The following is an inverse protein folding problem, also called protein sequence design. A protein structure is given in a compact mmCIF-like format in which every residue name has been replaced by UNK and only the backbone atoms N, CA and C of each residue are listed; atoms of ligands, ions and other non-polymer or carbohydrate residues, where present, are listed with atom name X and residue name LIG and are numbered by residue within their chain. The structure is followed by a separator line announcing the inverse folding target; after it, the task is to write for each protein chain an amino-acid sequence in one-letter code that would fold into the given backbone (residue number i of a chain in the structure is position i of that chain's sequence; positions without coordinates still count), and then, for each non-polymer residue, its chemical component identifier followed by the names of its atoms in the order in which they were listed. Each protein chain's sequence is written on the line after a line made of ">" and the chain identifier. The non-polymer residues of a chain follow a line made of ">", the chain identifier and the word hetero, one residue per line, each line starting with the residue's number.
data_IF_692157573588
#
_entry.id   IF_692157573588
#
_cell.length_a   1.000
_cell.length_b   1.000
_cell.length_c   1.000
_cell.angle_alpha   90.00
_cell.angle_beta   90.00
_cell.angle_gamma   90.00
#
_symmetry.space_group_name_H-M   'P 1'
#
loop_
_entity.id
_entity.type
_entity.pdbx_description
1 polymer ?
#
# COMPACT_ATOMS: atom_id res chain seq x y z
N UNK A 1 19.96 -8.83 -0.03
CA UNK A 1 19.76 -7.14 -0.11
C UNK A 1 20.10 -6.06 0.85
N UNK A 2 21.06 -5.10 0.87
CA UNK A 2 20.93 -4.40 1.76
C UNK A 2 19.82 -4.06 2.93
N UNK A 3 20.13 -3.03 3.99
CA UNK A 3 18.91 -2.52 4.29
C UNK A 3 18.09 -1.44 3.71
N UNK A 4 17.16 -1.32 3.69
CA UNK A 4 16.47 -0.10 3.28
C UNK A 4 15.64 1.13 3.92
N UNK A 5 15.81 2.53 4.01
CA UNK A 5 15.23 3.15 4.88
C UNK A 5 13.67 3.19 3.84
N UNK A 6 13.03 3.23 4.12
CA UNK A 6 11.69 3.97 3.52
C UNK A 6 11.43 5.22 4.49
N UNK A 7 11.41 6.43 3.91
CA UNK A 7 11.05 7.64 4.70
C UNK A 7 10.05 8.45 3.47
N UNK A 8 8.57 8.77 4.02
CA UNK A 8 7.88 9.14 3.41
C UNK A 8 6.62 8.56 2.84
N UNK A 9 6.08 8.76 1.72
CA UNK A 9 5.21 7.73 1.01
C UNK A 9 5.33 7.13 -0.02
N UNK A 10 5.02 5.86 0.12
CA UNK A 10 5.26 4.56 -1.35
C UNK A 10 3.88 5.04 -2.15
N UNK A 11 4.42 4.60 -3.11
CA UNK A 11 3.08 4.18 -4.35
C UNK A 11 3.51 3.73 -5.29
N UNK A 12 2.30 3.20 -5.82
CA UNK A 12 2.29 2.22 -7.18
C UNK A 12 1.52 2.17 -8.12
N UNK A 13 1.33 2.37 -9.02
CA UNK A 13 0.53 2.51 -10.34
C UNK A 13 -0.55 0.92 -10.93
N UNK A 14 -1.56 1.48 -10.87
CA UNK A 14 -2.33 0.59 -11.15
C UNK A 14 -3.77 0.45 -11.83
N UNK A 15 -4.11 -0.63 -11.66
CA UNK A 15 -5.39 -0.25 -12.93
C UNK A 15 -6.47 -1.18 -12.55
N UNK A 16 -8.05 -0.37 -12.01
CA UNK A 16 -8.72 -1.16 -10.93
C UNK A 16 -10.03 -1.30 -11.83
N UNK A 17 -10.73 -2.41 -11.55
CA UNK A 17 -12.29 -2.47 -12.23
C UNK A 17 -12.74 -3.45 -11.37
N UNK A 18 -14.26 -2.71 -11.16
CA UNK A 18 -15.18 -2.85 -10.79
C UNK A 18 -16.59 -3.77 -11.02
N UNK A 19 -17.03 -4.92 -10.65
CA UNK A 19 -18.32 -4.82 -10.91
C UNK A 19 -19.68 -4.52 -10.08
N UNK A 20 -19.22 -3.19 -9.12
CA UNK A 20 -20.37 -3.06 -8.33
C UNK A 20 -20.97 -1.77 -9.14
N UNK A 21 -22.23 -1.80 -8.91
CA UNK A 21 -23.48 -1.37 -9.49
C UNK A 21 -22.64 0.55 -9.94
N UNK A 22 -22.83 1.04 -8.75
CA UNK A 22 -22.17 2.18 -8.94
C UNK A 22 -21.04 2.74 -9.47
N UNK A 23 -20.26 1.43 -10.53
CA UNK A 23 -19.03 1.36 -11.08
C UNK A 23 -18.13 2.16 -9.51
N UNK A 24 -17.87 2.13 -8.45
CA UNK A 24 -16.98 1.88 -7.55
C UNK A 24 -15.81 0.98 -6.48
N UNK A 25 -14.83 1.22 -6.83
CA UNK A 25 -14.14 0.07 -5.97
C UNK A 25 -13.67 0.96 -4.80
N UNK A 26 -13.77 -0.07 -3.55
CA UNK A 26 -13.40 0.41 -2.30
C UNK A 26 -12.09 -0.61 -1.69
N UNK A 27 -11.30 -0.14 -1.66
CA UNK A 27 -9.78 -0.86 -1.37
C UNK A 27 -8.92 -0.42 -0.34
N UNK A 28 -8.31 -1.32 0.05
CA UNK A 28 -7.40 -0.82 1.60
C UNK A 28 -5.83 -1.48 0.73
N UNK A 29 -5.31 -0.63 0.97
CA UNK A 29 -3.62 -0.66 0.29
C UNK A 29 -2.80 -0.65 1.56
N UNK A 30 -1.70 -1.24 1.37
CA UNK A 30 -0.54 -1.51 2.82
C UNK A 30 0.35 -2.00 2.39
N UNK A 31 1.77 -2.21 3.15
CA UNK A 31 2.67 -2.77 3.23
C UNK A 31 3.60 -2.96 3.78
N UNK A 32 3.98 -4.38 3.75
CA UNK A 32 4.45 -4.73 5.08
C UNK A 32 5.92 -4.95 5.07
N UNK A 33 6.90 -5.05 6.07
CA UNK A 33 8.20 -5.39 5.79
C UNK A 33 7.82 -7.26 6.15
N UNK A 34 8.75 -7.64 5.70
CA UNK A 34 8.45 -9.71 5.55
C UNK A 34 10.25 -9.90 5.76
N UNK A 35 10.25 -10.41 6.63
CA UNK A 35 11.35 -11.48 6.89
C UNK A 35 11.42 -12.41 5.61
N UNK A 36 12.86 -12.90 5.80
CA UNK A 36 13.56 -13.88 4.39
C UNK A 36 12.90 -15.13 4.17
N UNK A 37 12.41 -15.83 5.65
CA UNK A 37 11.67 -16.86 5.52
C UNK A 37 9.72 -16.89 5.49
N UNK A 38 9.70 -15.33 5.52
CA UNK A 38 8.35 -15.30 5.57
C UNK A 38 7.39 -15.07 6.78
N UNK A 39 7.46 -15.89 7.53
CA UNK A 39 6.93 -15.56 9.11
C UNK A 39 6.83 -14.50 10.05
N UNK A 40 8.09 -13.85 9.95
CA UNK A 40 7.67 -12.33 10.50
C UNK A 40 7.32 -11.57 9.06
N UNK A 41 6.00 -10.82 9.69
CA UNK A 41 5.69 -9.85 8.81
C UNK A 41 5.55 -8.51 9.86
N UNK A 42 5.93 -7.45 9.84
CA UNK A 42 5.38 -6.13 10.20
C UNK A 42 4.36 -5.20 9.04
N UNK A 43 3.88 -4.99 9.94
CA UNK A 43 3.31 -3.69 9.20
C UNK A 43 3.61 -2.03 9.80
N UNK A 44 4.07 -1.69 8.98
CA UNK A 44 5.02 -0.73 9.76
C UNK A 44 3.69 0.55 10.59
N UNK A 45 3.82 0.90 11.56
CA UNK A 45 2.77 1.60 12.38
C UNK A 45 0.96 1.41 12.57
N UNK A 46 1.29 -0.40 11.78
CA UNK A 46 -0.16 -0.90 11.71
C UNK A 46 -0.94 0.03 10.85
N UNK A 47 -0.19 0.90 9.67
CA UNK A 47 -0.75 1.82 9.23
C UNK A 47 -1.83 1.26 7.39
N UNK A 48 -2.59 1.88 6.89
CA UNK A 48 -3.65 1.52 6.13
C UNK A 48 -3.73 2.66 5.14
N UNK A 49 -3.88 2.26 4.17
CA UNK A 49 -4.71 3.73 3.19
C UNK A 49 -5.98 3.25 2.78
N UNK A 50 -7.32 3.39 3.10
CA UNK A 50 -8.49 3.38 2.54
C UNK A 50 -8.47 3.99 1.23
N UNK A 51 -8.75 3.58 -0.01
CA UNK A 51 -8.74 4.15 -1.20
C UNK A 51 -10.25 4.23 -1.93
N UNK A 52 -10.84 4.59 -2.37
CA UNK A 52 -12.19 4.69 -3.14
C UNK A 52 -11.74 4.93 -4.61
N UNK A 53 -12.33 4.43 -5.52
CA UNK A 53 -12.06 4.61 -6.84
C UNK A 53 -12.88 4.69 -7.57
N UNK A 54 -14.08 5.42 -8.23
CA UNK A 54 -15.27 5.98 -9.31
C UNK A 54 -14.97 5.83 -10.46
N UNK A 55 -15.72 5.35 -11.36
CA UNK A 55 -15.78 4.64 -12.40
C UNK A 55 -15.00 3.80 -12.88
N UNK A 56 -14.67 3.17 -11.83
CA UNK A 56 -13.74 1.73 -12.13
C UNK A 56 -14.54 0.79 -12.82
N UNK A 57 -15.73 0.62 -13.44
CA UNK A 57 -16.49 -0.18 -14.29
C UNK A 57 -15.35 -1.24 -15.56
N UNK A 58 -15.15 0.36 -16.02
CA UNK A 58 -14.44 -0.43 -17.23
C UNK A 58 -12.82 -0.32 -17.30
N UNK A 59 -12.76 -0.88 -15.56
CA UNK A 59 -11.02 -0.60 -15.78
C UNK A 59 -10.48 1.49 -15.50
N UNK A 60 -10.04 1.70 -14.03
CA UNK A 60 -9.36 2.77 -13.90
C UNK A 60 -8.12 2.47 -13.82
N UNK A 61 -6.94 3.29 -14.36
CA UNK A 61 -5.60 3.50 -14.38
C UNK A 61 -5.67 4.64 -12.90
N UNK A 62 -5.02 4.46 -11.72
CA UNK A 62 -4.62 5.16 -10.95
C UNK A 62 -3.43 5.25 -10.03
N UNK A 63 -2.88 5.98 -9.49
CA UNK A 63 -1.09 5.86 -8.74
C UNK A 63 -2.45 5.74 -7.21
N UNK A 64 -2.00 4.42 -6.68
CA UNK A 64 -2.45 4.26 -5.16
C UNK A 64 -0.70 4.89 -4.39
N UNK A 65 -1.47 5.69 -3.40
CA UNK A 65 -0.54 6.56 -2.31
C UNK A 65 -0.72 5.50 -0.98
N UNK A 66 0.28 5.02 -0.42
CA UNK A 66 0.28 4.50 0.81
C UNK A 66 0.51 5.50 1.93
N UNK A 67 0.34 4.59 3.16
CA UNK A 67 0.08 5.42 4.24
C UNK A 67 1.99 6.17 4.13
N UNK A 68 2.63 7.23 4.76
CA UNK A 68 4.13 7.84 4.61
C UNK A 68 4.05 7.32 6.22
N UNK A 69 5.80 6.52 5.68
CA UNK A 69 6.45 5.87 7.21
C UNK A 69 7.39 6.26 7.10
N UNK A 70 8.01 5.83 8.35
CA UNK A 70 9.90 6.23 8.44
C UNK A 70 10.02 4.91 9.45
N UNK A 71 10.51 3.65 8.65
CA UNK A 71 11.00 2.14 8.31
C UNK A 71 11.99 2.00 7.85
N UNK A 72 13.20 1.19 8.88
CA UNK A 72 14.33 0.18 8.28
C UNK A 72 13.94 -0.77 7.52
N UNK A 73 13.83 -1.22 6.48
CA UNK A 73 13.43 -2.73 5.70
C UNK A 73 14.86 -3.41 5.84
N UNK A 74 15.63 -4.43 6.97
CA UNK A 74 16.34 -4.92 7.79
C UNK A 74 17.04 -5.93 6.40
N UNK A 75 17.97 -6.02 6.14
CA UNK A 75 18.85 -6.71 4.66
C UNK A 75 18.60 -7.75 5.17
N UNK A 76 18.01 -8.64 3.76
CA UNK A 76 17.28 -9.62 3.28
C UNK A 76 16.01 -10.18 3.81
N UNK A 77 15.11 -8.85 4.06
CA UNK A 77 13.74 -8.85 4.34
C UNK A 77 13.53 -8.13 3.04
N UNK A 78 11.72 -8.02 2.50
CA UNK A 78 11.08 -7.98 1.43
C UNK A 78 10.29 -6.64 1.99
N UNK A 79 9.49 -6.04 0.89
CA UNK A 79 8.62 -5.30 0.54
C UNK A 79 7.23 -6.15 0.45
N UNK A 80 5.63 -6.00 1.15
CA UNK A 80 4.82 -6.65 0.23
C UNK A 80 3.64 -5.91 0.16
N UNK A 81 3.55 -4.90 -0.80
CA UNK A 81 1.81 -4.82 -0.76
C UNK A 81 1.06 -6.00 -0.86
N UNK A 82 -0.23 -5.26 -0.12
CA UNK A 82 -0.96 -6.07 -0.30
C UNK A 82 -2.52 -4.81 -0.30
N UNK A 83 -3.45 -5.62 -1.22
CA UNK A 83 -4.68 -4.71 -1.42
C UNK A 83 -5.69 -5.92 -1.54
N UNK A 84 -6.33 -5.30 -0.29
CA UNK A 84 -7.74 -6.19 -0.11
C UNK A 84 -8.88 -5.45 -0.38
N UNK A 85 -9.69 -5.92 -0.06
CA UNK A 85 -11.22 -5.50 -0.52
C UNK A 85 -12.08 -5.14 0.69
N UNK A 86 -11.83 -5.22 1.81
CA UNK A 86 -11.95 -5.22 3.64
C UNK A 86 -10.93 -5.06 4.39
N UNK A 87 -10.86 -4.35 5.18
CA UNK A 87 -10.11 -4.60 6.40
C UNK A 87 -10.92 -4.07 7.75
N UNK A 88 -10.13 -4.61 9.35
CA UNK A 88 -11.39 -4.13 10.51
C UNK A 88 -11.27 -2.95 10.63
N UNK A 89 -10.40 -1.92 10.43
CA UNK A 89 -10.38 -0.82 10.57
C UNK A 89 -11.35 0.16 10.16
N UNK A 90 -12.69 -0.47 8.85
CA UNK A 90 -13.17 0.53 8.22
C UNK A 90 -14.42 -0.14 8.10
N UNK A 91 -15.24 1.05 7.64
CA UNK A 91 -16.82 0.23 7.05
C UNK A 91 -16.64 0.24 5.55
N UNK A 92 -16.58 -1.41 5.30
CA UNK A 92 -16.85 -1.35 4.16
C UNK A 92 -18.52 -1.56 3.53
N UNK A 93 -18.42 -1.34 1.98
CA UNK A 93 -19.68 -1.43 1.24
C UNK A 93 -20.22 -2.86 1.62
N UNK A 94 -21.72 -3.19 1.84
CA UNK A 94 -22.83 -3.68 2.62
C UNK A 94 -23.04 -5.05 0.97
N UNK A 95 -22.82 -4.56 -0.34
CA UNK A 95 -23.21 -5.01 -1.35
C UNK A 95 -21.99 -5.78 -2.02
N UNK A 96 -22.01 -6.96 -2.16
CA UNK A 96 -20.68 -7.47 -2.71
C UNK A 96 -20.40 -7.22 -4.14
N UNK A 97 -18.93 -7.49 -4.52
CA UNK A 97 -18.60 -6.62 -5.25
C UNK A 97 -17.48 -7.59 -5.77
N UNK A 98 -17.09 -7.83 -7.06
CA UNK A 98 -15.73 -8.00 -7.24
C UNK A 98 -14.56 -7.14 -8.02
N UNK A 99 -13.71 -6.88 -7.18
CA UNK A 99 -12.64 -6.04 -7.88
C UNK A 99 -11.39 -6.54 -8.25
N UNK A 100 -11.23 -6.34 -9.56
CA UNK A 100 -9.78 -6.75 -10.77
C UNK A 100 -8.49 -5.32 -10.42
N UNK A 101 -7.67 -5.69 -9.52
CA UNK A 101 -6.69 -4.71 -9.42
C UNK A 101 -5.25 -5.37 -10.32
N UNK A 102 -5.01 -4.54 -10.86
CA UNK A 102 -3.69 -5.17 -12.21
C UNK A 102 -2.76 -4.11 -11.97
N UNK A 103 -1.28 -4.59 -11.31
CA UNK A 103 -0.13 -3.42 -10.87
C UNK A 103 0.25 -3.04 -12.89
N UNK A 104 0.81 -1.89 -12.70
CA UNK A 104 0.79 -1.47 -13.79
C UNK A 104 2.42 -1.03 -13.99
N UNK A 105 3.21 -1.15 -12.50
CA UNK A 105 4.36 -0.40 -12.32
C UNK A 105 5.36 -0.82 -11.23
N UNK A 106 6.32 -0.33 -10.93
CA UNK A 106 7.34 -0.94 -9.59
C UNK A 106 6.78 -0.01 -8.45
N UNK A 107 6.58 -1.01 -7.20
CA UNK A 107 6.65 -0.69 -5.76
C UNK A 107 7.17 1.02 -5.95
N UNK A 108 7.39 2.20 -6.33
CA UNK A 108 8.18 3.28 -5.60
C UNK A 108 7.94 3.62 -4.37
N UNK A 109 9.72 3.61 -3.77
CA UNK A 109 9.45 3.94 -2.31
C UNK A 109 10.29 5.07 -1.91
N UNK A 110 10.13 6.13 -1.04
CA UNK A 110 11.09 7.13 -1.05
C UNK A 110 11.89 6.73 -0.10
N UNK A 111 13.28 7.83 -0.03
CA UNK A 111 14.26 7.25 0.72
C UNK A 111 14.95 8.56 0.76
N UNK A 112 15.40 9.27 1.96
CA UNK A 112 16.14 10.08 2.06
C UNK A 112 17.75 9.90 2.51
N UNK A 113 18.37 10.13 1.79
CA UNK A 113 19.98 9.37 1.72
C UNK A 113 20.42 11.09 2.43
N UNK A 114 21.08 11.02 3.52
CA UNK A 114 21.45 12.15 3.83
C UNK A 114 20.70 12.53 4.72
N UNK A 115 19.50 12.23 5.69
CA UNK A 115 19.10 13.42 6.73
C UNK A 115 19.80 13.13 8.01
N UNK A 116 20.83 13.82 8.40
CA UNK A 116 20.78 14.12 9.57
C UNK A 116 19.79 14.37 11.06
N UNK A 117 19.65 14.00 11.86
CA UNK A 117 18.92 14.34 13.12
C UNK A 117 19.87 15.12 13.58
N UNK A 118 18.94 16.53 13.91
CA UNK A 118 19.43 17.89 14.44
C UNK A 118 19.08 17.64 16.09
N UNK A 119 19.76 17.71 17.18
CA UNK A 119 19.69 18.08 18.77
C UNK A 119 18.18 18.71 18.89
N UNK A 120 17.36 17.84 19.47
CA UNK A 120 16.37 19.16 19.96
C UNK A 120 16.51 19.76 21.36
N UNK A 121 16.00 20.75 21.34
CA UNK A 121 16.27 21.82 21.78
C UNK A 121 15.81 21.95 23.34
#
# INVERSE_FOLDING_TARGET
>A
AEPLRVTGTPTVRVKVASTAADGSAVLFAKVYDVGPDGRQQVLPAQLVAPVRVDGARAGKSLTLTLPAIDHEVEAGHRLRLVVAATDLGYASPAAPAAYTVTVEGPLTVPTAAGLDTQAAA
#
